data_IF_677489783194
#
_entry.id   IF_677489783194
#
_cell.length_a   1.000
_cell.length_b   1.000
_cell.length_c   1.000
_cell.angle_alpha   90.00
_cell.angle_beta   90.00
_cell.angle_gamma   90.00
#
_symmetry.space_group_name_H-M   'P 1'
#
loop_
_entity.id
_entity.type
_entity.pdbx_description
1 polymer ?
#
# COMPACT_ATOMS: atom_id res chain seq x y z
N UNK A 1 15.98 -19.87 -2.78
CA UNK A 1 16.94 -19.60 -1.82
C UNK A 1 15.78 -19.14 -0.25
N UNK A 2 15.76 -19.84 0.48
CA UNK A 2 15.23 -19.62 1.84
C UNK A 2 15.12 -18.57 2.22
N UNK A 3 14.40 -17.87 3.16
CA UNK A 3 15.04 -16.55 3.86
C UNK A 3 15.86 -16.97 4.40
N UNK A 4 16.72 -17.99 5.50
CA UNK A 4 17.59 -17.92 6.37
C UNK A 4 18.85 -18.20 5.68
N UNK A 5 18.71 -18.63 4.19
CA UNK A 5 19.78 -18.50 3.51
C UNK A 5 19.96 -17.13 2.84
N UNK A 6 19.11 -16.65 1.82
CA UNK A 6 19.34 -14.98 1.76
C UNK A 6 19.60 -14.57 2.69
N UNK A 7 19.10 -14.52 4.40
CA UNK A 7 19.85 -13.72 5.11
C UNK A 7 21.21 -13.75 5.60
N UNK A 8 21.52 -14.81 5.45
CA UNK A 8 23.51 -14.98 5.95
C UNK A 8 24.15 -14.58 4.34
N UNK A 9 23.46 -13.99 3.25
CA UNK A 9 24.68 -13.96 2.32
C UNK A 9 24.77 -12.20 2.34
N UNK A 10 26.12 -11.77 2.15
CA UNK A 10 26.95 -10.55 2.13
C UNK A 10 25.98 -9.67 1.17
N UNK A 11 25.86 -8.36 1.88
CA UNK A 11 24.67 -7.62 1.38
C UNK A 11 24.88 -7.19 0.23
N UNK A 12 26.30 -6.83 -0.23
CA UNK A 12 26.44 -6.82 -1.55
C UNK A 12 26.33 -8.16 -2.44
N UNK A 13 26.14 -9.16 -2.33
CA UNK A 13 26.34 -10.34 -3.14
C UNK A 13 24.85 -10.57 -3.00
N UNK A 14 23.79 -10.08 -1.98
CA UNK A 14 22.73 -10.45 -2.01
C UNK A 14 21.79 -9.34 -3.08
N UNK A 15 22.44 -8.09 -2.95
CA UNK A 15 21.49 -6.80 -3.98
C UNK A 15 22.13 -7.50 -5.58
N UNK A 16 23.50 -8.11 -5.63
CA UNK A 16 23.80 -8.49 -6.92
C UNK A 16 22.89 -9.48 -8.03
N UNK A 17 22.24 -9.85 -6.73
CA UNK A 17 21.68 -11.40 -7.27
C UNK A 17 20.33 -11.25 -7.43
N UNK A 18 19.36 -10.05 -6.09
CA UNK A 18 18.06 -9.39 -6.41
C UNK A 18 18.00 -8.60 -8.14
N UNK A 19 19.23 -7.91 -7.98
CA UNK A 19 19.46 -7.24 -9.83
C UNK A 19 19.67 -8.04 -10.23
N UNK A 20 20.14 -9.48 -10.43
CA UNK A 20 20.02 -10.12 -11.58
C UNK A 20 18.81 -10.66 -11.65
N UNK A 21 18.27 -11.02 -10.77
CA UNK A 21 16.68 -11.31 -10.65
C UNK A 21 15.40 -11.25 -11.61
N UNK A 22 15.79 -9.53 -10.84
CA UNK A 22 15.19 -8.69 -11.27
C UNK A 22 15.50 -8.18 -12.82
N UNK A 23 16.51 -7.96 -13.58
CA UNK A 23 16.63 -8.12 -14.58
C UNK A 23 16.11 -9.14 -15.03
N UNK A 24 16.15 -10.45 -14.79
CA UNK A 24 15.88 -11.69 -15.57
C UNK A 24 14.32 -11.72 -15.72
N UNK A 25 13.81 -11.17 -14.94
CA UNK A 25 11.81 -11.33 -14.89
C UNK A 25 11.11 -10.08 -15.87
N UNK A 26 12.16 -9.04 -15.50
CA UNK A 26 11.51 -7.49 -15.76
C UNK A 26 12.25 -6.65 -16.96
N UNK A 27 12.92 -7.26 -17.47
CA UNK A 27 14.21 -6.86 -18.95
C UNK A 27 14.31 -5.36 -18.60
N UNK A 28 14.68 -4.76 -17.17
CA UNK A 28 14.74 -3.33 -16.91
C UNK A 28 14.30 -2.74 -17.15
N UNK A 29 12.29 -3.02 -17.25
CA UNK A 29 11.70 -2.46 -17.21
C UNK A 29 10.89 -1.93 -15.74
N UNK A 30 10.64 -0.80 -15.39
CA UNK A 30 10.62 -0.22 -13.96
C UNK A 30 8.58 0.28 -13.91
N UNK A 31 7.62 0.02 -13.54
CA UNK A 31 6.30 0.37 -13.76
C UNK A 31 5.67 1.11 -12.97
N UNK A 32 4.65 2.04 -13.22
CA UNK A 32 4.05 3.06 -12.26
C UNK A 32 2.83 2.83 -12.59
N UNK A 33 1.78 3.46 -11.69
CA UNK A 33 0.59 3.82 -11.74
C UNK A 33 -0.10 4.76 -11.70
N UNK A 34 -1.11 5.32 -12.38
CA UNK A 34 -1.62 6.92 -12.41
C UNK A 34 -2.73 6.76 -11.53
N UNK A 35 -2.69 6.78 -10.07
CA UNK A 35 -3.41 6.93 -8.91
C UNK A 35 -3.46 8.09 -8.14
N UNK A 36 -5.10 7.93 -7.46
CA UNK A 36 -5.66 8.80 -6.66
C UNK A 36 -5.81 8.31 -5.09
N UNK A 37 -5.14 8.81 -3.92
CA UNK A 37 -5.69 7.97 -2.86
C UNK A 37 -6.82 9.11 -2.61
N UNK A 38 -8.06 8.46 -2.14
CA UNK A 38 -9.33 9.13 -1.52
C UNK A 38 -9.70 8.66 -0.16
N UNK A 39 -9.53 9.67 1.00
CA UNK A 39 -9.96 8.97 2.28
C UNK A 39 -11.35 8.90 3.13
N UNK A 40 -12.33 9.01 2.47
CA UNK A 40 -13.74 8.38 2.95
C UNK A 40 -14.04 8.97 4.32
N UNK A 41 -13.01 8.88 5.29
CA UNK A 41 -13.32 9.20 7.03
C UNK A 41 -11.76 9.17 7.27
N UNK A 42 -11.74 10.07 8.28
CA UNK A 42 -10.66 9.85 9.11
C UNK A 42 -11.01 9.22 10.73
N UNK A 43 -12.19 9.25 11.19
CA UNK A 43 -12.45 8.70 12.15
C UNK A 43 -12.49 7.16 12.24
N UNK A 44 -11.64 6.83 13.53
CA UNK A 44 -11.05 5.76 13.98
C UNK A 44 -11.55 5.41 15.32
N UNK A 45 -12.05 3.91 15.37
CA UNK A 45 -12.25 3.95 16.93
C UNK A 45 -10.80 2.87 17.36
N UNK A 46 -9.94 1.83 15.94
CA UNK A 46 -9.36 1.45 16.63
C UNK A 46 -7.74 1.63 17.13
N UNK A 47 -7.45 2.84 17.64
CA UNK A 47 -6.22 3.60 18.08
C UNK A 47 -4.75 2.44 18.14
N UNK A 48 -4.39 2.38 16.54
CA UNK A 48 -3.11 2.24 16.82
C UNK A 48 -2.37 2.98 17.16
N UNK A 49 -0.90 2.36 17.61
CA UNK A 49 0.41 3.08 18.11
C UNK A 49 0.68 3.94 16.84
N UNK A 50 1.10 3.46 15.73
CA UNK A 50 1.84 4.06 14.72
C UNK A 50 0.95 4.81 13.85
N UNK A 51 -0.14 5.41 13.44
CA UNK A 51 -1.49 6.02 13.28
C UNK A 51 -1.39 7.46 13.68
N UNK A 52 -1.05 8.43 12.90
CA UNK A 52 -1.12 10.01 13.13
C UNK A 52 -2.62 10.45 12.40
N UNK A 53 -3.27 9.65 11.57
CA UNK A 53 -4.32 10.01 10.67
C UNK A 53 -5.73 9.97 11.09
N UNK A 54 -5.60 8.89 12.30
CA UNK A 54 -7.21 8.74 13.27
C UNK A 54 -7.73 10.07 14.14
N UNK A 55 -8.69 10.13 13.71
CA UNK A 55 -9.33 11.34 14.71
C UNK A 55 -10.55 10.71 15.55
N UNK A 56 -11.19 11.32 16.43
CA UNK A 56 -12.29 10.51 17.26
C UNK A 56 -13.48 11.56 16.63
N UNK A 57 -14.91 10.94 16.30
CA UNK A 57 -16.20 11.80 16.03
C UNK A 57 -16.30 13.40 16.17
N UNK A 58 -15.88 13.48 17.44
CA UNK A 58 -15.99 15.05 17.92
C UNK A 58 -14.30 15.92 17.79
N UNK A 59 -13.76 15.29 17.34
CA UNK A 59 -12.40 15.59 16.61
C UNK A 59 -12.66 17.41 15.72
N UNK A 60 -12.08 18.22 16.02
CA UNK A 60 -12.34 19.56 15.27
C UNK A 60 -12.24 19.26 13.79
N UNK A 61 -10.67 18.72 13.39
CA UNK A 61 -10.40 17.70 12.00
C UNK A 61 -10.76 16.63 11.59
N UNK A 62 -12.27 16.04 12.44
CA UNK A 62 -13.02 14.82 12.26
C UNK A 62 -13.68 15.15 10.58
N UNK A 63 -13.94 14.06 10.19
CA UNK A 63 -14.46 13.62 8.41
C UNK A 63 -14.87 12.87 7.99
N UNK A 64 -16.02 13.16 7.05
CA UNK A 64 -16.72 11.87 6.21
C UNK A 64 -17.13 12.81 5.20
N UNK A 65 -16.57 12.18 4.32
CA UNK A 65 -16.79 12.87 2.66
C UNK A 65 -17.57 12.05 2.19
N UNK A 66 -19.00 12.44 1.38
CA UNK A 66 -20.21 11.79 0.67
C UNK A 66 -19.35 11.14 -0.81
N UNK A 67 -20.10 10.60 -1.26
CA UNK A 67 -19.61 9.47 -2.70
C UNK A 67 -19.45 10.97 -3.75
N UNK A 68 -20.12 11.47 -3.72
CA UNK A 68 -20.15 12.37 -4.65
C UNK A 68 -19.19 13.86 -4.78
N UNK A 69 -18.67 13.74 -3.39
CA UNK A 69 -17.25 14.43 -3.04
C UNK A 69 -16.40 13.77 -3.63
N UNK A 70 -16.02 12.78 -3.19
CA UNK A 70 -14.71 11.89 -3.75
C UNK A 70 -14.54 11.90 -5.36
N UNK A 71 -16.28 11.09 -5.75
CA UNK A 71 -16.26 11.06 -7.20
C UNK A 71 -15.66 12.36 -7.79
N UNK A 72 -15.85 13.36 -7.49
CA UNK A 72 -15.76 14.85 -8.05
C UNK A 72 -14.40 15.04 -8.13
N UNK A 73 -13.39 14.81 -7.16
CA UNK A 73 -11.99 15.03 -7.39
C UNK A 73 -11.45 13.98 -8.08
N UNK A 74 -11.93 13.06 -8.13
CA UNK A 74 -11.57 11.92 -8.86
C UNK A 74 -11.70 11.97 -10.70
N UNK A 75 -13.23 13.13 -10.92
CA UNK A 75 -13.17 13.59 -11.95
C UNK A 75 -12.17 14.65 -12.53
N UNK A 76 -11.21 15.20 -11.54
CA UNK A 76 -10.16 16.36 -11.64
C UNK A 76 -9.15 16.21 -11.98
N UNK A 77 -8.79 14.38 -11.94
CA UNK A 77 -7.60 14.25 -11.89
C UNK A 77 -7.15 13.71 -13.27
N UNK A 78 -6.05 13.83 -13.81
CA UNK A 78 -6.16 13.67 -15.37
C UNK A 78 -5.41 12.24 -15.67
N UNK A 79 -5.93 11.50 -16.45
CA UNK A 79 -5.17 10.11 -16.67
C UNK A 79 -5.50 9.08 -15.88
N UNK A 80 -6.09 9.29 -14.87
CA UNK A 80 -6.38 8.37 -13.65
C UNK A 80 -7.27 6.91 -14.03
N UNK A 81 -6.33 6.14 -13.48
CA UNK A 81 -6.87 4.54 -14.01
C UNK A 81 -7.00 3.65 -12.82
N UNK A 82 -6.67 4.16 -11.60
CA UNK A 82 -6.80 3.72 -9.93
C UNK A 82 -7.16 4.22 -9.34
N UNK A 83 -8.08 4.24 -8.08
CA UNK A 83 -8.65 4.98 -7.19
C UNK A 83 -8.02 3.89 -6.26
N UNK A 84 -7.29 4.74 -5.29
CA UNK A 84 -6.63 3.95 -3.69
C UNK A 84 -7.70 4.25 -2.93
N UNK A 85 -8.52 3.29 -2.25
CA UNK A 85 -9.95 3.85 -0.89
C UNK A 85 -9.42 3.06 0.13
N UNK A 86 -9.15 4.21 1.05
CA UNK A 86 -8.94 3.79 2.47
C UNK A 86 -9.91 4.70 3.35
N UNK A 87 -10.37 4.77 4.83
CA UNK A 87 -10.57 5.60 5.71
C UNK A 87 -10.51 5.26 7.24
N UNK A 88 -10.77 5.47 8.01
CA UNK A 88 -10.68 5.05 9.26
C UNK A 88 -11.93 4.11 9.74
N UNK A 89 -11.41 3.58 11.05
CA UNK A 89 -12.72 1.82 11.26
C UNK A 89 -14.05 3.13 11.88
N UNK A 90 -14.55 4.04 11.23
CA UNK A 90 -15.69 4.48 11.87
C UNK A 90 -16.71 3.47 12.35
N UNK A 91 -17.44 3.47 13.59
CA UNK A 91 -18.90 2.91 13.64
C UNK A 91 -20.17 3.09 12.84
N UNK A 92 -20.23 4.97 12.46
CA UNK A 92 -21.13 5.16 11.51
C UNK A 92 -20.87 4.41 9.97
N UNK A 93 -19.81 4.13 9.74
CA UNK A 93 -19.65 3.36 8.10
C UNK A 93 -20.21 1.92 8.19
N UNK A 94 -21.37 1.74 7.33
CA UNK A 94 -21.91 0.73 7.02
C UNK A 94 -21.50 0.11 5.79
N UNK A 95 -22.02 -1.49 5.50
CA UNK A 95 -21.71 -1.90 4.19
C UNK A 95 -22.71 -1.12 3.65
N UNK A 96 -24.08 -0.27 3.54
CA UNK A 96 -24.95 0.39 2.74
C UNK A 96 -23.84 1.56 2.24
N UNK A 97 -23.18 2.02 2.86
CA UNK A 97 -22.25 3.40 2.74
C UNK A 97 -21.11 2.92 1.86
N UNK A 98 -20.90 1.76 1.79
CA UNK A 98 -19.21 1.03 1.12
C UNK A 98 -19.86 0.88 -0.46
N UNK A 99 -20.99 0.10 -0.39
CA UNK A 99 -21.86 0.07 -1.73
C UNK A 99 -22.21 1.38 -1.91
N UNK A 100 -22.87 2.06 -1.13
CA UNK A 100 -23.09 3.52 -2.38
C UNK A 100 -22.14 4.58 -3.17
N UNK A 101 -21.02 4.32 -2.05
CA UNK A 101 -19.29 4.63 -2.67
C UNK A 101 -18.47 4.18 -4.12
N UNK A 102 -18.78 2.94 -4.06
CA UNK A 102 -18.72 1.62 -4.92
C UNK A 102 -19.02 1.90 -6.39
N UNK A 103 -20.45 1.99 -6.41
CA UNK A 103 -21.37 2.21 -6.97
C UNK A 103 -21.50 4.19 -7.58
N UNK A 104 -21.18 5.47 -6.81
CA UNK A 104 -21.48 6.26 -7.35
C UNK A 104 -20.22 6.88 -8.36
N UNK A 105 -19.10 5.92 -7.65
CA UNK A 105 -17.46 6.06 -8.59
C UNK A 105 -18.18 5.11 -9.94
N UNK A 106 -18.17 4.25 -10.02
CA UNK A 106 -18.57 3.50 -11.35
C UNK A 106 -19.09 4.09 -12.12
N UNK A 107 -20.54 4.49 -11.61
CA UNK A 107 -21.34 5.47 -12.22
C UNK A 107 -20.99 6.40 -13.40
N UNK A 108 -19.58 7.05 -12.65
CA UNK A 108 -19.02 8.43 -13.16
C UNK A 108 -17.91 7.95 -13.93
N UNK A 109 -17.21 6.93 -13.39
CA UNK A 109 -16.21 6.12 -14.36
C UNK A 109 -15.93 5.05 -14.49
N UNK A 110 -16.62 4.74 -15.22
CA UNK A 110 -16.75 3.17 -15.62
C UNK A 110 -15.68 2.24 -15.65
N UNK A 111 -14.69 2.77 -16.47
CA UNK A 111 -13.06 2.56 -16.56
C UNK A 111 -12.33 2.31 -15.29
N UNK A 112 -12.60 2.81 -14.20
CA UNK A 112 -11.74 3.48 -12.88
C UNK A 112 -11.61 1.80 -12.44
N UNK A 113 -10.67 1.58 -11.93
CA UNK A 113 -10.16 0.60 -10.99
C UNK A 113 -10.05 0.99 -9.58
N UNK A 114 -11.03 0.25 -8.62
CA UNK A 114 -11.10 0.71 -7.60
C UNK A 114 -10.39 -0.56 -6.43
N UNK A 115 -9.17 0.25 -6.07
CA UNK A 115 -8.32 -0.83 -4.89
C UNK A 115 -8.67 0.11 -3.49
N UNK A 116 -9.40 -0.88 -3.25
CA UNK A 116 -10.24 -0.48 -1.59
C UNK A 116 -10.46 -1.63 -0.51
N UNK A 117 -10.33 -0.87 0.67
CA UNK A 117 -10.89 -1.77 1.88
C UNK A 117 -9.80 -2.50 2.34
N UNK A 118 -9.60 -2.68 3.13
CA UNK A 118 -8.40 -3.40 4.12
C UNK A 118 -8.91 -4.49 4.78
N UNK A 119 -8.19 -5.84 4.96
CA UNK A 119 -8.79 -6.48 5.60
C UNK A 119 -9.45 -6.02 7.29
N UNK A 120 -9.41 -5.06 7.89
CA UNK A 120 -9.68 -4.46 8.83
C UNK A 120 -10.91 -3.72 8.69
N UNK A 121 -11.12 -3.05 7.64
CA UNK A 121 -12.32 -2.51 7.12
C UNK A 121 -13.50 -3.45 6.53
N UNK A 122 -12.75 -4.58 6.12
CA UNK A 122 -13.54 -5.65 5.69
C UNK A 122 -14.32 -5.95 6.62
N UNK A 123 -13.35 -6.75 7.68
CA UNK A 123 -14.02 -7.34 8.92
C UNK A 123 -14.88 -6.19 9.66
N UNK A 124 -14.59 -4.42 9.91
CA UNK A 124 -15.60 -3.65 10.22
C UNK A 124 -17.33 -4.21 9.75
N UNK A 125 -17.10 -4.01 8.65
CA UNK A 125 -18.19 -3.37 7.78
C UNK A 125 -19.39 -5.36 7.87
N UNK A 126 -18.19 -6.60 7.73
CA UNK A 126 -18.58 -7.67 7.89
C UNK A 126 -19.41 -7.97 9.69
N UNK A 127 -19.17 -7.65 10.80
CA UNK A 127 -19.54 -7.02 12.28
C UNK A 127 -20.99 -6.50 11.49
N UNK A 128 -21.03 -5.37 11.36
CA UNK A 128 -21.84 -4.35 11.48
C UNK A 128 -23.36 -4.98 10.56
N UNK A 129 -23.00 -5.73 9.59
CA UNK A 129 -24.14 -6.47 8.87
C UNK A 129 -24.27 -7.46 9.27
N UNK A 130 -23.53 -7.98 10.09
CA UNK A 130 -24.10 -9.51 10.15
C UNK A 130 -23.56 -10.86 9.06
N UNK A 131 -23.25 -10.38 7.92
CA UNK A 131 -23.34 -10.83 6.85
C UNK A 131 -21.79 -11.89 6.69
N UNK A 132 -22.12 -13.48 6.07
CA UNK A 132 -20.98 -13.89 6.18
C UNK A 132 -19.86 -13.02 5.12
N UNK A 133 -18.22 -13.58 5.16
CA UNK A 133 -17.48 -12.76 4.75
C UNK A 133 -17.71 -12.87 3.02
N UNK A 134 -17.87 -14.13 3.07
CA UNK A 134 -18.20 -14.03 1.30
C UNK A 134 -19.10 -13.52 0.48
N UNK A 135 -20.23 -13.13 1.06
CA UNK A 135 -21.45 -12.63 0.49
C UNK A 135 -21.35 -11.14 1.10
N UNK A 136 -20.44 -10.26 2.31
CA UNK A 136 -20.03 -8.87 1.86
C UNK A 136 -19.06 -8.96 0.53
N UNK A 137 -18.29 -9.67 0.42
CA UNK A 137 -16.72 -9.78 -0.31
C UNK A 137 -17.99 -9.43 -2.04
N UNK A 138 -18.64 -10.26 -1.89
CA UNK A 138 -19.54 -10.66 -3.34
C UNK A 138 -20.11 -9.83 -3.51
N UNK A 139 -20.81 -8.79 -2.46
CA UNK A 139 -21.13 -7.23 -2.35
C UNK A 139 -20.63 -6.16 -3.01
N UNK A 140 -19.52 -6.44 -2.48
CA UNK A 140 -18.43 -5.17 -2.77
C UNK A 140 -17.97 -5.60 -4.04
N UNK A 141 -17.83 -6.70 -4.67
CA UNK A 141 -17.31 -6.90 -5.81
C UNK A 141 -18.42 -6.54 -7.29
N UNK A 142 -19.50 -7.05 -6.77
CA UNK A 142 -20.95 -6.55 -7.88
C UNK A 142 -20.92 -5.00 -7.26
N UNK A 143 -20.79 -3.98 -7.00
CA UNK A 143 -20.87 -2.57 -6.57
C UNK A 143 -19.41 -2.44 -7.57
N UNK A 144 -18.67 -2.83 -7.88
CA UNK A 144 -17.31 -2.48 -8.45
C UNK A 144 -16.27 -2.29 -7.83
N UNK A 145 -15.90 -3.07 -7.00
CA UNK A 145 -14.69 -3.29 -5.83
C UNK A 145 -13.57 -4.52 -6.97
N UNK A 146 -12.40 -3.45 -7.65
CA UNK A 146 -11.20 -4.70 -8.21
C UNK A 146 -10.42 -5.25 -7.66
N UNK A 147 -9.88 -4.50 -6.49
CA UNK A 147 -8.71 -5.23 -5.70
C UNK A 147 -9.08 -4.99 -4.20
N UNK A 148 -8.23 -5.52 -3.29
CA UNK A 148 -8.30 -5.26 -2.16
C UNK A 148 -6.56 -4.85 -1.47
N UNK A 149 -6.02 -3.45 -0.70
CA UNK A 149 -4.99 -3.54 -0.27
C UNK A 149 -4.63 -4.59 0.93
N UNK A 150 -3.38 -4.92 1.00
CA UNK A 150 -2.71 -5.92 1.73
C UNK A 150 -2.26 -5.22 3.04
N UNK A 151 -3.11 -3.61 3.24
CA UNK A 151 -2.80 -3.15 4.64
C UNK A 151 -3.33 -3.87 5.77
N UNK A 152 -3.21 -3.30 7.33
CA UNK A 152 -3.43 -4.29 8.35
C UNK A 152 -3.04 -5.38 8.72
N UNK A 153 -2.22 -5.78 7.52
CA UNK A 153 -1.27 -6.50 8.09
C UNK A 153 0.12 -5.94 8.95
N UNK A 154 0.52 -5.13 8.36
CA UNK A 154 1.58 -4.59 9.75
C UNK A 154 2.85 -5.53 9.56
N UNK A 155 2.59 -6.73 11.13
CA UNK A 155 3.86 -7.64 10.78
C UNK A 155 2.92 -8.65 11.14
N UNK A 156 2.75 -9.96 10.42
CA UNK A 156 1.90 -11.11 10.99
C UNK A 156 2.54 -11.96 11.86
N UNK A 157 2.40 -11.38 12.83
CA UNK A 157 3.17 -12.24 14.10
C UNK A 157 1.90 -11.42 15.10
N UNK A 158 1.44 -12.24 16.34
CA UNK A 158 0.37 -11.42 16.60
C UNK A 158 1.21 -10.73 18.32
N UNK A 159 2.45 -11.00 18.11
CA UNK A 159 2.93 -10.50 19.73
C UNK A 159 3.20 -9.26 19.08
N UNK A 160 3.79 -9.25 18.07
CA UNK A 160 4.19 -7.73 17.56
C UNK A 160 2.76 -6.70 16.66
N UNK A 161 1.67 -7.63 16.80
CA UNK A 161 0.23 -6.37 16.56
C UNK A 161 -0.25 -6.45 17.83
N UNK A 162 -0.15 -6.68 18.64
CA UNK A 162 -0.74 -6.16 20.13
C UNK A 162 -0.26 -5.12 20.37
N UNK A 163 1.01 -4.87 20.38
CA UNK A 163 1.37 -3.93 21.14
C UNK A 163 1.92 -2.52 19.91
N UNK A 164 1.47 -2.57 18.20
CA UNK A 164 1.31 -1.50 17.50
C UNK A 164 -0.01 -1.46 17.16
N UNK A 165 -0.43 -1.97 17.08
CA UNK A 165 -2.22 -2.72 16.80
C UNK A 165 -3.20 -3.56 17.51
N UNK A 166 -2.85 -3.68 18.42
CA UNK A 166 -3.46 -3.98 19.41
C UNK A 166 -5.55 -4.42 19.52
N UNK A 167 -5.83 -3.55 19.29
CA UNK A 167 -7.26 -3.38 18.73
C UNK A 167 -8.03 -4.05 16.66
N UNK A 168 -6.72 -4.68 16.25
CA UNK A 168 -6.73 -4.81 14.81
C UNK A 168 -7.17 -6.23 15.09
N UNK A 169 -7.62 -6.67 13.97
CA UNK A 169 -8.04 -8.13 13.72
C UNK A 169 -6.96 -8.93 14.45
N UNK A 170 -6.78 -9.90 14.52
CA UNK A 170 -5.38 -11.17 14.37
C UNK A 170 -5.10 -11.80 13.18
N UNK A 171 -3.58 -12.76 13.12
CA UNK A 171 -2.61 -12.78 11.94
C UNK A 171 -3.95 -13.38 11.17
N UNK A 172 -4.37 -14.89 11.93
CA UNK A 172 -5.50 -15.43 11.46
C UNK A 172 -6.65 -15.26 10.92
N UNK A 173 -7.02 -14.48 11.37
CA UNK A 173 -8.28 -13.55 10.81
C UNK A 173 -8.17 -12.76 9.06
N UNK A 174 -7.20 -11.91 9.16
CA UNK A 174 -6.09 -11.39 8.34
C UNK A 174 -6.02 -12.46 6.94
N UNK A 175 -5.25 -13.63 7.74
CA UNK A 175 -5.23 -14.63 6.59
C UNK A 175 -6.75 -15.29 5.70
N UNK A 176 -7.62 -15.46 6.84
CA UNK A 176 -8.80 -15.75 6.26
C UNK A 176 -9.74 -15.06 5.25
N UNK A 177 -9.64 -13.72 5.57
CA UNK A 177 -9.79 -12.35 4.72
C UNK A 177 -9.70 -12.69 3.20
N UNK A 178 -8.11 -12.10 3.44
CA UNK A 178 -7.24 -12.20 2.45
C UNK A 178 -7.38 -14.16 1.13
N UNK A 179 -7.56 -14.68 1.98
CA UNK A 179 -7.32 -16.29 1.35
C UNK A 179 -9.24 -16.02 0.73
N UNK A 180 -10.52 -15.44 1.38
CA UNK A 180 -11.18 -15.59 0.73
C UNK A 180 -11.45 -14.42 -0.51
N UNK A 181 -11.14 -13.11 -0.44
CA UNK A 181 -11.14 -12.61 -1.01
C UNK A 181 -10.00 -13.10 -2.46
N UNK A 182 -9.23 -13.67 -2.55
CA UNK A 182 -8.55 -14.64 -3.73
C UNK A 182 -9.23 -15.36 -4.35
N UNK A 183 -10.13 -16.20 -3.26
CA UNK A 183 -11.04 -17.20 -4.09
C UNK A 183 -12.02 -16.92 -4.75
N UNK A 184 -12.76 -15.86 -4.42
CA UNK A 184 -14.03 -14.90 -5.13
C UNK A 184 -13.30 -14.36 -6.49
N UNK A 185 -11.66 -14.69 -6.85
CA UNK A 185 -11.20 -13.73 -7.94
C UNK A 185 -10.78 -11.76 -7.47
N UNK A 186 -10.68 -11.52 -6.41
CA UNK A 186 -10.82 -10.49 -5.95
C UNK A 186 -9.34 -10.07 -5.87
N UNK A 187 -8.25 -9.63 -6.33
CA UNK A 187 -6.76 -9.98 -6.13
C UNK A 187 -6.54 -8.96 -4.88
N UNK A 188 -4.83 -8.70 -4.36
CA UNK A 188 -4.47 -8.03 -3.46
C UNK A 188 -2.85 -7.65 -3.06
N UNK A 189 -2.89 -6.55 -2.71
CA UNK A 189 -1.46 -6.13 -2.90
C UNK A 189 -0.83 -7.08 -1.35
N UNK A 190 0.28 -7.62 -0.99
CA UNK A 190 1.28 -7.94 -0.01
C UNK A 190 1.80 -6.55 0.67
N UNK A 191 1.40 -6.36 1.70
CA UNK A 191 2.15 -5.55 2.28
C UNK A 191 2.82 -5.56 3.81
N UNK A 192 4.06 -5.64 4.38
CA UNK A 192 4.95 -4.91 5.29
C UNK A 192 4.98 -3.69 6.34
N UNK A 193 5.08 -3.35 7.31
CA UNK A 193 5.18 -2.03 7.88
C UNK A 193 6.69 -2.84 8.48
N UNK A 194 7.77 -2.09 8.54
CA UNK A 194 9.16 -2.23 9.14
C UNK A 194 9.92 -1.06 9.60
N UNK A 195 10.77 -1.54 10.75
CA UNK A 195 11.93 -0.29 10.96
C UNK A 195 10.93 -0.04 12.45
N UNK A 196 10.34 -0.57 13.08
CA UNK A 196 9.59 -0.17 14.44
C UNK A 196 10.01 -1.34 15.17
N UNK A 197 9.43 -1.93 15.88
CA UNK A 197 9.80 -2.98 17.14
C UNK A 197 10.19 -4.70 16.45
N UNK A 198 9.64 -4.91 15.28
CA UNK A 198 10.04 -6.85 14.57
C UNK A 198 11.37 -6.44 14.50
N UNK A 199 11.07 -7.76 14.59
CA UNK A 199 12.69 -8.63 14.89
C UNK A 199 12.87 -9.18 13.45
N UNK A 200 14.21 -10.00 13.20
CA UNK A 200 14.43 -10.86 11.83
C UNK A 200 13.62 -11.79 11.95
N UNK A 201 13.01 -12.55 12.79
CA UNK A 201 12.26 -13.73 13.11
C UNK A 201 10.98 -13.44 12.90
N UNK A 202 10.21 -12.22 13.14
CA UNK A 202 9.22 -12.10 12.65
C UNK A 202 8.96 -11.63 11.06
N UNK A 203 9.76 -10.87 10.67
CA UNK A 203 9.50 -10.62 9.34
C UNK A 203 9.67 -11.72 8.33
N UNK A 204 10.65 -13.23 8.84
CA UNK A 204 10.74 -14.54 8.38
C UNK A 204 9.59 -15.36 8.61
N UNK A 205 8.71 -14.92 9.40
CA UNK A 205 7.55 -15.82 9.82
C UNK A 205 6.26 -14.88 9.04
N UNK A 206 6.42 -13.57 8.42
CA UNK A 206 5.57 -12.44 7.53
C UNK A 206 5.66 -13.65 6.71
N UNK A 207 6.99 -13.03 6.05
CA UNK A 207 7.25 -13.95 4.80
C UNK A 207 6.32 -15.15 4.24
N UNK A 208 6.64 -16.24 5.40
CA UNK A 208 6.32 -17.58 5.50
C UNK A 208 4.88 -17.73 5.52
N UNK A 209 4.25 -16.76 5.72
CA UNK A 209 2.71 -16.32 5.91
C UNK A 209 2.40 -16.21 4.60
N UNK A 210 3.15 -15.02 3.87
CA UNK A 210 2.87 -14.76 2.65
C UNK A 210 3.01 -15.47 0.90
N UNK A 211 4.52 -16.07 1.63
CA UNK A 211 4.40 -17.26 0.53
C UNK A 211 3.72 -18.32 0.20
N UNK A 212 2.56 -18.83 1.99
CA UNK A 212 2.21 -19.85 1.92
C UNK A 212 0.66 -19.23 1.33
N UNK A 213 0.32 -18.60 1.26
CA UNK A 213 -1.08 -17.71 0.60
C UNK A 213 -0.70 -17.39 -0.91
N UNK A 214 0.43 -17.30 -0.97
CA UNK A 214 0.78 -16.83 -2.71
C UNK A 214 0.76 -18.42 -3.52
N UNK A 215 1.41 -19.47 -3.08
CA UNK A 215 1.46 -20.80 -3.38
C UNK A 215 -0.36 -21.65 -3.27
N UNK A 216 -1.07 -20.83 -2.45
CA UNK A 216 -2.52 -21.64 -2.51
C UNK A 216 -3.42 -20.93 -3.40
N UNK A 217 -3.16 -19.36 -3.64
CA UNK A 217 -4.26 -18.49 -3.88
C UNK A 217 -3.87 -18.15 -5.34
N UNK A 218 -2.40 -17.69 -5.69
CA UNK A 218 -1.92 -17.07 -6.68
C UNK A 218 -2.44 -15.49 -6.50
N UNK A 219 -3.06 -15.11 -5.61
CA UNK A 219 -4.14 -13.81 -5.80
C UNK A 219 -3.11 -12.47 -5.27
N UNK A 220 -1.74 -12.42 -4.98
CA UNK A 220 -1.04 -11.39 -4.85
C UNK A 220 -0.55 -10.28 -5.73
N UNK A 221 -0.47 -9.36 -6.26
CA UNK A 221 -0.23 -9.08 -7.64
C UNK A 221 1.55 -8.51 -7.25
N UNK A 222 1.46 -7.77 -6.12
CA UNK A 222 2.85 -6.69 -5.14
C UNK A 222 2.91 -7.57 -3.70
N UNK A 223 4.38 -7.80 -3.64
CA UNK A 223 4.48 -7.08 -2.09
C UNK A 223 5.44 -5.58 -2.02
N UNK A 224 4.98 -4.82 -1.09
CA UNK A 224 5.21 -3.43 -0.76
C UNK A 224 5.52 -3.39 0.94
N UNK A 225 7.04 -2.84 0.92
CA UNK A 225 7.59 -2.69 2.38
C UNK A 225 7.44 -1.32 2.22
N UNK A 226 6.16 -0.99 3.75
CA UNK A 226 6.30 0.22 4.01
C UNK A 226 7.14 1.14 5.00
N UNK A 227 7.73 1.51 5.04
CA UNK A 227 9.18 2.26 6.47
C UNK A 227 7.99 2.74 7.03
N UNK A 228 8.15 2.40 8.18
CA UNK A 228 7.85 3.09 9.52
C UNK A 228 8.13 4.50 9.73
N UNK A 229 6.89 5.46 9.74
CA UNK A 229 7.10 6.62 9.71
C UNK A 229 6.72 7.61 11.61
N UNK A 230 7.65 7.49 11.99
CA UNK A 230 8.01 7.53 13.74
C UNK A 230 7.18 9.21 14.21
N UNK A 231 7.30 10.28 13.13
CA UNK A 231 7.14 11.58 14.02
C UNK A 231 6.18 12.17 14.50
N UNK A 232 4.89 11.66 13.75
CA UNK A 232 3.52 12.43 14.83
C UNK A 232 2.62 10.58 15.37
N UNK A 233 3.55 10.35 15.78
CA UNK A 233 2.19 8.89 16.33
C UNK A 233 2.97 8.23 17.83
N UNK A 234 2.21 8.04 18.92
CA UNK A 234 3.13 7.60 19.65
C UNK A 234 3.86 6.13 19.98
N UNK A 235 3.98 5.21 18.97
CA UNK A 235 4.99 4.60 18.80
C UNK A 235 6.47 5.09 18.67
N UNK A 236 6.42 6.03 17.73
CA UNK A 236 7.68 7.04 17.70
C UNK A 236 8.41 7.18 18.23
N UNK A 237 7.20 8.26 19.17
CA UNK A 237 7.68 9.17 20.57
C UNK A 237 8.30 7.39 21.87
N UNK A 238 7.69 6.54 21.68
CA UNK A 238 7.92 5.49 22.58
C UNK A 238 9.53 5.06 22.21
N UNK A 239 9.66 5.21 20.74
CA UNK A 239 10.89 4.51 19.93
C UNK A 239 12.06 5.87 20.31
N UNK A 240 11.71 6.90 19.93
CA UNK A 240 12.76 8.29 20.48
C UNK A 240 12.21 8.91 21.58
N UNK A 241 12.03 8.95 22.53
CA UNK A 241 11.59 9.86 23.87
C UNK A 241 11.73 11.29 23.89
N UNK A 242 13.28 11.59 23.12
CA UNK A 242 13.73 12.96 23.10
C UNK A 242 13.61 13.13 22.22
N UNK A 243 12.94 12.93 21.07
CA UNK A 243 12.24 12.86 19.78
C UNK A 243 13.56 13.20 18.65
N UNK A 244 14.75 12.97 19.18
CA UNK A 244 16.09 12.31 18.02
C UNK A 244 15.99 11.02 17.59
N UNK A 245 15.16 11.44 15.96
CA UNK A 245 14.71 10.40 15.21
C UNK A 245 16.23 9.96 14.07
N UNK A 246 17.47 10.54 14.59
CA UNK A 246 18.49 10.07 13.68
C UNK A 246 19.29 8.85 13.49
N UNK A 247 19.47 8.21 14.69
CA UNK A 247 19.38 7.11 14.98
C UNK A 247 18.67 5.76 14.35
N UNK A 248 17.39 5.72 14.83
CA UNK A 248 16.04 5.38 14.39
C UNK A 248 16.36 5.23 12.68
N UNK A 249 16.33 6.41 11.87
CA UNK A 249 16.82 6.57 10.53
C UNK A 249 17.59 5.75 9.82
N UNK A 250 19.16 5.88 10.51
CA UNK A 250 20.28 5.10 10.22
C UNK A 250 19.83 3.81 10.43
N UNK A 251 18.79 3.16 11.12
CA UNK A 251 18.71 1.93 11.73
C UNK A 251 17.86 1.44 10.58
N UNK A 252 16.51 1.80 10.14
CA UNK A 252 16.03 1.50 9.51
C UNK A 252 16.29 1.58 7.95
N UNK A 253 16.89 2.87 7.67
CA UNK A 253 17.86 2.83 6.18
C UNK A 253 18.57 1.11 6.06
N UNK A 254 19.59 1.15 7.42
CA UNK A 254 20.07 -0.06 6.89
C UNK A 254 18.90 -1.28 6.78
N UNK A 255 18.39 -1.15 7.49
CA UNK A 255 17.35 -2.80 7.39
C UNK A 255 16.54 -2.47 5.70
N UNK A 256 15.87 -1.85 5.65
CA UNK A 256 15.46 -1.48 3.92
C UNK A 256 16.68 -1.99 3.46
N UNK A 257 17.78 -1.42 3.41
CA UNK A 257 18.65 -1.75 2.25
C UNK A 257 19.21 -3.42 2.08
N UNK A 258 18.84 -3.99 3.01
CA UNK A 258 18.79 -5.59 3.09
C UNK A 258 17.36 -5.92 2.71
N UNK A 259 16.52 -5.53 3.11
CA UNK A 259 14.85 -5.73 2.71
C UNK A 259 14.52 -6.38 1.83
N UNK A 260 14.79 -5.18 1.01
CA UNK A 260 14.34 -4.88 -0.47
C UNK A 260 15.02 -6.43 -1.48
N UNK A 261 16.46 -6.30 -1.31
CA UNK A 261 16.90 -7.42 -1.67
C UNK A 261 16.73 -8.82 -1.46
N UNK A 262 16.28 -8.81 0.05
CA UNK A 262 16.52 -10.26 0.50
C UNK A 262 14.49 -10.25 -0.11
N UNK A 263 13.93 -9.68 0.00
CA UNK A 263 12.40 -10.03 -0.50
C UNK A 263 12.26 -10.10 -2.08
N UNK A 264 13.27 -9.59 -2.66
CA UNK A 264 13.58 -10.76 -4.17
C UNK A 264 13.62 -11.51 -4.77
N UNK A 265 14.72 -11.80 -3.28
CA UNK A 265 15.27 -13.37 -3.80
C UNK A 265 14.22 -14.36 -2.89
N UNK A 266 13.86 -13.81 -1.76
CA UNK A 266 12.57 -14.76 -1.14
C UNK A 266 11.85 -15.23 -1.96
N UNK A 267 10.68 -14.05 -2.88
CA UNK A 267 9.53 -13.91 -3.38
C UNK A 267 10.20 -14.14 -5.01
N UNK A 268 11.20 -14.60 -5.46
CA UNK A 268 11.56 -15.09 -6.80
C UNK A 268 10.54 -16.04 -7.64
N UNK A 269 10.07 -15.85 -8.26
CA UNK A 269 8.90 -16.74 -9.01
C UNK A 269 7.57 -17.13 -8.57
N UNK A 270 7.54 -16.42 -7.20
CA UNK A 270 6.11 -16.32 -6.47
C UNK A 270 5.28 -15.38 -6.34
N UNK A 271 5.98 -13.96 -5.74
CA UNK A 271 5.21 -12.68 -5.91
C UNK A 271 5.73 -12.13 -6.78
N UNK A 272 5.24 -11.75 -8.39
CA UNK A 272 6.48 -10.93 -9.79
C UNK A 272 6.54 -9.78 -8.99
N UNK A 273 5.75 -8.86 -8.46
CA UNK A 273 6.37 -7.40 -8.48
C UNK A 273 6.73 -7.23 -7.02
N UNK A 274 7.88 -5.87 -7.04
CA UNK A 274 8.24 -5.35 -6.00
C UNK A 274 8.62 -4.24 -5.89
N UNK A 275 7.37 -3.43 -5.07
CA UNK A 275 6.79 -2.13 -5.28
C UNK A 275 8.13 -1.48 -4.24
N UNK A 276 8.55 -0.13 -4.31
CA UNK A 276 9.00 0.42 -3.68
C UNK A 276 8.39 1.68 -3.36
N UNK A 277 8.27 2.64 -2.04
CA UNK A 277 7.24 3.12 -1.65
C UNK A 277 8.09 5.21 -1.23
N UNK A 278 8.00 5.22 -2.47
CA UNK A 278 8.53 6.70 -2.60
C UNK A 278 7.97 7.52 -1.38
N UNK A 279 6.70 7.46 -0.94
CA UNK A 279 5.96 8.73 -0.26
C UNK A 279 6.78 8.13 1.42
N UNK A 280 7.06 6.89 1.74
CA UNK A 280 7.66 6.48 2.86
C UNK A 280 9.39 6.87 2.55
N UNK A 281 10.40 6.56 1.50
CA UNK A 281 11.05 6.55 1.35
C UNK A 281 12.36 7.89 0.84
N UNK A 282 11.16 8.49 0.46
CA UNK A 282 11.04 9.85 -0.34
C UNK A 282 12.08 9.45 -1.94
N UNK A 283 11.75 10.16 -2.96
CA UNK A 283 11.72 9.72 -4.05
C UNK A 283 13.14 9.50 -4.76
N UNK A 284 14.29 10.09 -4.03
CA UNK A 284 15.63 9.41 -4.20
C UNK A 284 15.86 8.63 -4.23
N UNK A 285 15.31 7.77 -2.54
CA UNK A 285 15.87 6.60 -2.05
C UNK A 285 15.01 5.61 -2.94
N UNK A 286 13.82 5.89 -3.09
CA UNK A 286 13.15 4.83 -4.16
C UNK A 286 13.43 4.48 -5.23
N UNK A 287 14.26 6.07 -5.37
CA UNK A 287 15.02 5.09 -6.54
C UNK A 287 16.13 4.59 -7.02
N UNK A 288 16.94 4.92 -5.62
CA UNK A 288 18.30 3.92 -5.35
C UNK A 288 17.43 2.54 -5.29
N UNK A 289 16.60 2.19 -4.44
CA UNK A 289 15.36 0.93 -4.54
C UNK A 289 15.76 -0.37 -5.61
N UNK A 290 15.66 0.88 -6.93
CA UNK A 290 15.16 0.07 -8.02
C UNK A 290 16.72 -0.82 -8.08
N UNK A 291 17.55 -0.94 -7.91
CA UNK A 291 19.22 -1.48 -7.90
C UNK A 291 19.07 -2.34 -6.68
N UNK A 292 17.94 -2.22 -5.65
CA UNK A 292 18.10 -3.94 -4.94
C UNK A 292 17.10 -4.51 -5.21
N UNK A 293 16.64 -4.53 -6.49
CA UNK A 293 15.40 -5.57 -6.83
C UNK A 293 13.64 -5.40 -6.95
N UNK A 294 13.64 -3.87 -6.90
CA UNK A 294 12.67 -3.50 -7.05
C UNK A 294 12.30 -2.95 -8.86
N UNK A 295 10.77 -3.67 -9.22
CA UNK A 295 10.58 -3.37 -10.35
C UNK A 295 9.22 -2.22 -10.75
N UNK A 296 8.76 -1.89 -9.48
CA UNK A 296 7.54 -1.60 -9.30
C UNK A 296 7.37 0.21 -8.20
N UNK A 297 7.94 1.32 -8.92
CA UNK A 297 7.91 2.71 -8.64
C UNK A 297 6.76 3.04 -7.48
N UNK A 298 5.74 2.49 -7.82
CA UNK A 298 4.30 2.96 -6.92
C UNK A 298 3.54 3.55 -7.86
N UNK A 299 2.43 4.47 -7.32
CA UNK A 299 1.68 5.53 -7.63
C UNK A 299 1.98 6.91 -7.84
N UNK A 300 1.37 7.98 -8.69
CA UNK A 300 1.34 9.14 -8.09
C UNK A 300 0.79 9.46 -6.79
N UNK A 301 -0.34 8.73 -5.89
CA UNK A 301 -0.99 8.92 -4.94
C UNK A 301 -1.28 10.53 -4.79
N UNK A 302 -1.91 10.90 -5.34
CA UNK A 302 -2.47 12.01 -5.25
C UNK A 302 -3.20 12.30 -4.18
N UNK A 303 -3.60 13.18 -3.50
CA UNK A 303 -3.70 13.41 -2.42
C UNK A 303 -3.55 12.43 -0.79
N UNK A 304 -2.23 11.81 -0.80
CA UNK A 304 -1.43 10.64 -0.04
C UNK A 304 -1.19 11.24 1.65
N UNK A 305 -2.86 12.00 2.28
CA UNK A 305 -2.61 12.47 3.45
C UNK A 305 -2.06 11.28 4.88
N UNK A 306 -2.23 9.90 4.69
CA UNK A 306 -1.93 9.13 5.87
C UNK A 306 -0.63 9.10 6.18
N UNK A 307 0.57 9.05 5.47
CA UNK A 307 2.00 9.27 5.35
C UNK A 307 2.23 10.68 6.23
N UNK A 308 1.62 11.74 5.29
CA UNK A 308 1.67 12.94 6.13
C UNK A 308 0.99 13.31 7.24
N UNK A 309 -0.04 12.55 7.46
CA UNK A 309 -0.65 12.92 9.19
C UNK A 309 0.61 12.01 9.88
N UNK A 310 1.09 11.12 10.09
CA UNK A 310 2.41 10.81 10.70
C UNK A 310 3.75 11.44 10.87
N UNK A 311 3.28 12.26 9.63
CA UNK A 311 4.84 13.22 10.16
C UNK A 311 5.59 13.12 8.70
N UNK A 312 5.51 12.35 7.68
CA UNK A 312 6.04 12.01 6.49
C UNK A 312 6.19 13.73 5.46
N UNK A 313 6.92 13.64 4.93
CA UNK A 313 7.76 15.54 3.98
C UNK A 313 7.67 15.04 3.30
N UNK A 314 7.56 13.66 2.25
CA UNK A 314 8.20 13.82 0.79
C UNK A 314 6.66 14.34 0.34
N UNK A 315 6.29 14.86 0.30
CA UNK A 315 4.71 15.69 -0.60
C UNK A 315 3.30 14.75 -0.85
N UNK A 316 2.41 14.58 -0.99
CA UNK A 316 1.07 14.08 -1.02
C UNK A 316 1.14 13.54 -2.32
N UNK A 317 1.77 14.11 -3.48
CA UNK A 317 1.90 13.27 -5.31
C UNK A 317 3.08 13.05 -5.42
N UNK A 318 3.19 12.13 -6.44
CA UNK A 318 4.23 12.69 -7.55
C UNK A 318 3.95 12.41 -8.79
N UNK A 319 3.98 13.62 -9.88
CA UNK A 319 3.58 13.57 -11.27
C UNK A 319 4.17 12.58 -12.13
N UNK A 320 3.54 11.77 -13.15
CA UNK A 320 4.31 10.63 -14.03
C UNK A 320 5.62 11.23 -14.82
N UNK A 321 5.57 12.69 -14.93
CA UNK A 321 6.95 12.95 -15.39
C UNK A 321 8.15 12.92 -14.61
N UNK A 322 7.77 13.19 -13.58
CA UNK A 322 8.84 12.92 -12.28
C UNK A 322 9.29 11.87 -12.14
N UNK A 323 8.00 10.53 -11.60
CA UNK A 323 8.74 9.35 -11.87
C UNK A 323 9.10 8.89 -12.92
N UNK A 324 9.04 9.00 -14.12
CA UNK A 324 9.40 8.56 -15.43
C UNK A 324 10.95 9.18 -15.61
N UNK A 325 11.27 10.37 -14.94
CA UNK A 325 12.52 10.99 -14.85
C UNK A 325 13.74 10.20 -13.69
N UNK A 326 12.66 9.88 -12.37
CA UNK A 326 13.98 9.28 -11.67
C UNK A 326 13.93 7.69 -12.10
N UNK A 327 13.22 7.11 -12.87
CA UNK A 327 13.20 5.82 -13.07
C UNK A 327 14.22 5.59 -14.78
N UNK A 328 14.27 6.83 -15.36
CA UNK A 328 15.37 6.84 -16.35
C UNK A 328 16.64 6.81 -15.86
N UNK A 329 16.57 8.35 -14.48
CA UNK A 329 17.68 8.06 -13.87
C UNK A 329 18.54 7.61 -13.36
N UNK A 330 17.78 6.40 -12.51
CA UNK A 330 18.69 5.01 -12.26
C UNK A 330 18.64 4.42 -13.45
N UNK A 331 18.92 4.55 -14.91
CA UNK A 331 19.17 3.56 -15.68
C UNK A 331 17.92 2.45 -16.11
N UNK A 332 16.61 2.82 -15.62
CA UNK A 332 15.74 2.00 -16.17
C UNK A 332 14.36 2.17 -17.39
N UNK A 333 13.71 1.11 -17.93
CA UNK A 333 12.57 2.17 -18.87
C UNK A 333 11.33 1.96 -18.13
N UNK A 334 10.86 3.16 -17.91
CA UNK A 334 9.56 3.41 -17.33
C UNK A 334 8.33 3.09 -18.07
N UNK A 335 7.23 2.47 -17.54
CA UNK A 335 5.86 1.96 -18.06
C UNK A 335 4.91 2.11 -17.07
N UNK A 336 4.13 2.85 -17.76
CA UNK A 336 2.92 3.26 -17.00
C UNK A 336 1.85 1.97 -17.20
N UNK A 337 1.35 1.58 -16.01
CA UNK A 337 0.61 0.17 -15.61
C UNK A 337 -1.20 0.05 -15.56
N UNK A 338 -1.78 -0.81 -15.62
CA UNK A 338 -2.99 -0.72 -14.34
C UNK A 338 -2.48 -1.22 -13.09
N UNK A 339 -3.86 -1.40 -12.30
CA UNK A 339 -3.51 -1.81 -11.27
C UNK A 339 -3.35 -3.18 -10.89
N UNK A 340 -3.98 -4.41 -11.96
CA UNK A 340 -3.08 -5.52 -12.30
C UNK A 340 -2.35 -5.85 -12.87
N UNK A 341 -0.97 -4.93 -13.17
CA UNK A 341 -0.09 -5.00 -14.05
C UNK A 341 -0.35 -5.17 -15.63
N UNK A 342 -1.65 -4.64 -16.06
CA UNK A 342 -2.00 -4.59 -16.98
C UNK A 342 -1.19 -3.02 -17.84
N UNK A 343 -1.73 -3.26 -19.38
CA UNK A 343 -1.56 -2.02 -20.06
C UNK A 343 -2.44 -1.03 -19.97
N UNK A 344 -2.60 -0.01 -19.77
CA UNK A 344 -3.47 0.93 -19.86
C UNK A 344 -4.33 1.30 -21.32
N UNK A 345 -5.33 1.91 -21.29
CA UNK A 345 -6.04 1.48 -22.81
C UNK A 345 -5.33 3.25 -22.87
N UNK A 346 -5.07 3.11 -24.28
CA UNK A 346 -4.55 4.77 -24.94
C UNK A 346 -6.00 5.53 -24.21
N UNK A 347 -5.20 6.67 -23.64
CA UNK A 347 -5.61 7.83 -23.26
C UNK A 347 -6.17 8.79 -24.23
N UNK A 348 -7.58 8.63 -24.62
CA UNK A 348 -7.91 9.85 -25.60
C UNK A 348 -7.18 11.32 -25.14
N UNK A 349 -6.28 11.51 -26.01
CA UNK A 349 -5.32 12.53 -25.76
C UNK A 349 -6.73 13.73 -25.39
N UNK A 350 -6.67 14.40 -24.39
CA UNK A 350 -7.54 15.34 -24.35
C UNK A 350 -7.23 16.67 -24.96
N UNK A 351 -7.93 17.08 -26.21
CA UNK A 351 -8.05 18.07 -26.94
C UNK A 351 -7.84 19.75 -26.58
N UNK A 352 -8.11 19.41 -25.01
CA UNK A 352 -8.03 20.83 -23.87
C UNK A 352 -6.48 20.68 -23.19
N UNK A 353 -5.61 21.06 -23.91
CA UNK A 353 -4.20 22.14 -23.00
C UNK A 353 -4.35 22.77 -22.22
N UNK A 354 -5.51 22.25 -20.78
CA UNK A 354 -5.55 23.60 -19.78
C UNK A 354 -4.25 22.57 -18.99
N UNK A 355 -3.21 23.67 -18.57
CA UNK A 355 -2.07 23.10 -17.41
C UNK A 355 -2.96 22.58 -15.91
N UNK A 356 -2.67 21.52 -15.62
CA UNK A 356 -3.03 20.81 -14.48
C UNK A 356 -2.50 22.13 -13.71
N UNK A 357 -3.96 21.96 -12.29
CA UNK A 357 -3.22 22.78 -11.23
C UNK A 357 -2.32 22.24 -10.45
N UNK A 358 -0.72 22.86 -10.53
CA UNK A 358 0.50 21.82 -9.54
C UNK A 358 -0.40 21.33 -8.38
N UNK A 359 0.49 20.48 -8.33
CA UNK A 359 0.60 19.36 -6.58
C UNK A 359 1.18 20.97 -5.85
N UNK A 360 0.24 21.23 -4.89
CA UNK A 360 0.68 21.64 -3.68
C UNK A 360 1.49 21.08 -3.08
N UNK A 361 2.60 21.45 -3.29
CA UNK A 361 3.73 20.91 -2.41
C UNK A 361 4.30 21.86 -0.92
#
# INVERSE_FOLDING_TARGET
MTFDEALAVPLDDLRAEAARLCRLRHHGIVTYVVNRNANFTNICNVGCAFCGFQRRAGDQDAYRHSPQAITRRLLETPGITEVCLQGGIDPAWTLDHALDLLRTIKAALPNIHIHAFSPMELEHLRRQCGWPLDDVLRALRDAGLGSIPGTAAEILVDRVRREVSGNKLGTTRWIEIIRTAHRLGIRSTATIMVGHIETWDDIRTHFGILAAIQRDTGGFTEFVPLAFVPYQNRLGRRLAPDGDFRAFEAALRTRLERLYPLARVVFDGLIPHLQTSWVKLGPELAAQSLHWGCNDFGGTLYEESITRSSGGTHGECLEPARIEALIRSAGFTPRQRTTLYGTPAPSEKSKNSALPSPCLC
#
